data_IF_344208288652
#
_entry.id   IF_344208288652
#
_cell.length_a   1.000
_cell.length_b   1.000
_cell.length_c   1.000
_cell.angle_alpha   90.00
_cell.angle_beta   90.00
_cell.angle_gamma   90.00
#
_symmetry.space_group_name_H-M   'P 1'
#
loop_
_entity.id
_entity.type
_entity.pdbx_description
1 polymer ?
#
# COMPACT_ATOMS: atom_id res chain seq x y z
N UNK A 1 7.39 3.06 -28.93
CA UNK A 1 8.44 3.09 -28.16
C UNK A 1 8.01 2.51 -26.48
N UNK A 2 7.08 3.31 -25.83
CA UNK A 2 6.34 3.40 -24.74
C UNK A 2 6.47 2.14 -24.32
N UNK A 3 5.20 1.24 -24.84
CA UNK A 3 5.23 -0.12 -24.61
C UNK A 3 6.41 -1.11 -23.94
N UNK A 4 7.53 -1.22 -25.38
CA UNK A 4 8.52 -1.98 -24.73
C UNK A 4 9.35 -1.82 -23.87
N UNK A 5 9.21 -0.27 -23.23
CA UNK A 5 9.84 0.14 -21.59
C UNK A 5 8.56 -0.27 -20.76
N UNK A 6 7.33 -0.43 -20.78
CA UNK A 6 6.58 -1.14 -19.69
C UNK A 6 6.99 -2.34 -19.39
N UNK A 7 6.99 -3.63 -20.20
CA UNK A 7 7.45 -4.45 -20.23
C UNK A 7 9.14 -4.75 -19.41
N UNK A 8 9.59 -4.20 -19.65
CA UNK A 8 11.03 -3.79 -18.65
C UNK A 8 11.09 -3.32 -17.35
N UNK A 9 9.65 -2.52 -16.87
CA UNK A 9 9.59 -2.33 -15.55
C UNK A 9 9.87 -3.36 -14.49
N UNK A 10 9.56 -4.65 -14.45
CA UNK A 10 9.85 -5.46 -13.24
C UNK A 10 11.91 -5.67 -13.06
N UNK A 11 12.59 -5.68 -14.32
CA UNK A 11 13.93 -5.65 -14.01
C UNK A 11 15.00 -4.16 -14.04
N UNK A 12 14.05 -2.82 -13.67
CA UNK A 12 14.10 -2.11 -13.52
C UNK A 12 14.43 -2.02 -11.80
N UNK A 13 13.22 -2.97 -11.03
CA UNK A 13 12.78 -2.63 -9.99
C UNK A 13 13.87 -2.63 -9.07
N UNK A 14 14.93 -3.51 -9.06
CA UNK A 14 16.01 -3.85 -7.88
C UNK A 14 16.99 -2.56 -8.07
N UNK A 15 17.09 -1.77 -9.12
CA UNK A 15 17.73 -0.60 -9.46
C UNK A 15 17.21 0.41 -8.90
N UNK A 16 15.83 0.67 -9.51
CA UNK A 16 15.36 1.80 -9.13
C UNK A 16 13.80 1.61 -8.93
N UNK A 17 13.33 1.35 -7.47
CA UNK A 17 12.09 1.03 -7.43
C UNK A 17 11.05 2.23 -7.52
N UNK A 18 11.76 3.49 -7.62
CA UNK A 18 10.57 4.29 -7.80
C UNK A 18 10.13 4.51 -9.66
N UNK A 19 11.66 4.17 -10.18
CA UNK A 19 11.41 4.76 -11.94
C UNK A 19 10.86 3.34 -12.21
N UNK A 20 11.03 2.34 -11.50
CA UNK A 20 10.18 0.43 -11.79
C UNK A 20 8.57 0.97 -12.15
N UNK A 21 8.01 2.00 -10.93
CA UNK A 21 7.22 2.04 -10.60
C UNK A 21 6.62 3.18 -11.70
N UNK A 22 6.75 4.05 -11.45
CA UNK A 22 6.18 5.46 -13.07
C UNK A 22 6.13 4.86 -14.31
N UNK A 23 7.00 3.37 -14.76
CA UNK A 23 6.85 3.30 -15.62
C UNK A 23 6.06 2.19 -15.75
N UNK A 24 5.31 1.05 -14.29
CA UNK A 24 4.34 0.46 -14.25
C UNK A 24 3.44 0.99 -14.38
N UNK A 25 2.79 2.49 -14.05
CA UNK A 25 1.43 3.42 -14.45
C UNK A 25 1.48 3.31 -15.59
N UNK A 26 1.97 3.21 -17.04
CA UNK A 26 2.11 3.64 -17.82
C UNK A 26 0.71 2.31 -18.45
N UNK A 27 0.86 1.21 -17.93
CA UNK A 27 -0.11 0.13 -18.36
C UNK A 27 -0.64 -0.45 -17.28
N UNK A 28 -1.13 -0.59 -16.39
CA UNK A 28 -1.74 -1.36 -15.13
C UNK A 28 -2.37 -2.18 -15.75
N UNK A 29 -2.78 -2.45 -16.56
CA UNK A 29 -4.15 -3.55 -17.28
C UNK A 29 -2.61 -4.63 -17.53
N UNK A 30 -1.02 -4.65 -17.91
CA UNK A 30 -0.14 -5.69 -18.33
C UNK A 30 -0.13 -6.17 -16.62
N UNK A 31 -0.19 -7.65 -16.47
CA UNK A 31 0.21 -8.31 -14.67
C UNK A 31 1.35 -7.85 -14.37
N UNK A 32 1.88 -7.85 -15.09
CA UNK A 32 3.63 -7.62 -14.81
C UNK A 32 3.96 -6.21 -13.87
N UNK A 33 3.42 -5.24 -14.74
CA UNK A 33 3.61 -4.23 -14.57
C UNK A 33 2.69 -3.74 -12.62
N UNK A 34 1.14 -4.23 -13.13
CA UNK A 34 0.42 -4.75 -11.89
C UNK A 34 1.13 -5.10 -10.44
N UNK A 35 1.92 -6.52 -10.61
CA UNK A 35 3.08 -6.84 -10.13
C UNK A 35 4.12 -5.93 -9.23
N UNK A 36 4.83 -5.37 -10.30
CA UNK A 36 5.30 -3.83 -10.10
C UNK A 36 5.08 -3.19 -9.06
N UNK A 37 4.02 -2.64 -9.28
CA UNK A 37 3.36 -1.24 -8.63
C UNK A 37 2.61 -2.12 -7.09
N UNK A 38 2.16 -3.09 -6.94
CA UNK A 38 2.05 -4.11 -5.71
C UNK A 38 2.78 -4.15 -4.65
N UNK A 39 3.97 -4.49 -5.56
CA UNK A 39 5.59 -4.56 -4.91
C UNK A 39 5.93 -3.41 -4.36
N UNK A 40 5.97 -2.18 -5.07
CA UNK A 40 5.86 -1.06 -4.57
C UNK A 40 6.13 -0.27 -3.47
N UNK A 41 4.27 -0.69 -3.10
CA UNK A 41 3.39 -0.32 -2.09
C UNK A 41 4.12 -0.71 -1.19
N UNK A 42 4.16 -2.31 -0.92
CA UNK A 42 5.06 -2.98 -0.08
C UNK A 42 6.06 -2.69 0.33
N UNK A 43 6.85 -2.71 -0.55
CA UNK A 43 8.15 -1.99 -0.20
C UNK A 43 8.50 -0.77 0.38
N UNK A 44 7.77 0.22 -0.03
CA UNK A 44 7.38 1.59 0.75
C UNK A 44 6.77 1.56 2.01
N UNK A 45 5.38 0.66 2.41
CA UNK A 45 5.04 0.46 3.78
C UNK A 45 7.13 -0.21 4.22
N UNK A 46 7.41 -1.15 3.56
CA UNK A 46 8.81 -1.50 4.52
C UNK A 46 9.41 -0.26 4.90
N UNK A 47 9.78 0.19 4.03
CA UNK A 47 11.01 1.49 4.12
C UNK A 47 10.69 2.50 5.59
N UNK A 48 9.22 2.80 5.79
CA UNK A 48 9.01 3.85 6.97
C UNK A 48 10.19 3.39 8.14
N UNK A 49 10.19 5.12 8.58
CA UNK A 49 10.75 5.23 10.05
C UNK A 49 9.98 5.33 11.12
N UNK A 50 10.53 4.76 12.13
CA UNK A 50 9.68 4.80 13.33
C UNK A 50 10.79 5.42 14.29
N UNK A 51 11.11 6.77 14.02
CA UNK A 51 12.33 7.60 14.94
C UNK A 51 11.81 8.43 15.51
N UNK A 52 10.70 9.24 15.06
CA UNK A 52 9.88 10.25 15.33
C UNK A 52 8.30 9.81 16.21
N UNK A 53 8.96 10.09 17.58
CA UNK A 53 7.23 9.86 18.33
C UNK A 53 6.12 10.74 18.08
N UNK A 54 6.42 11.80 17.20
CA UNK A 54 5.14 12.30 16.82
C UNK A 54 4.13 11.94 15.26
N UNK A 55 5.19 11.57 14.87
CA UNK A 55 4.63 10.23 13.26
C UNK A 55 3.53 9.22 14.17
N UNK A 56 2.08 9.23 13.34
CA UNK A 56 1.32 8.47 13.11
C UNK A 56 1.55 7.15 13.18
N UNK A 57 3.10 6.87 12.38
CA UNK A 57 3.60 5.46 12.22
C UNK A 57 4.45 4.97 13.57
N UNK A 58 4.62 5.38 14.11
CA UNK A 58 5.57 5.41 15.82
C UNK A 58 4.02 5.25 16.44
N UNK A 59 3.38 5.99 16.64
CA UNK A 59 2.05 5.52 17.61
C UNK A 59 1.63 4.29 17.35
N UNK A 60 1.50 3.83 15.95
CA UNK A 60 1.57 2.54 15.29
C UNK A 60 2.14 1.66 15.77
N UNK A 61 3.30 1.61 16.19
CA UNK A 61 4.46 0.65 16.40
C UNK A 61 4.04 0.30 17.85
N UNK A 62 3.80 1.51 18.98
CA UNK A 62 3.68 1.32 19.91
C UNK A 62 2.23 0.61 20.24
N UNK A 63 1.39 1.02 19.80
CA UNK A 63 -0.06 -0.20 19.68
C UNK A 63 0.51 -1.49 19.14
N UNK A 64 0.67 -1.60 18.09
CA UNK A 64 1.52 -3.43 17.86
C UNK A 64 2.06 -3.99 19.21
N UNK A 65 2.98 -3.03 19.59
CA UNK A 65 3.87 -3.67 20.96
C UNK A 65 2.81 -4.29 21.81
N UNK A 66 1.87 -3.58 22.15
CA UNK A 66 0.79 -3.63 23.10
C UNK A 66 -0.28 -4.53 23.11
N UNK A 67 -0.45 -4.36 21.75
CA UNK A 67 -0.89 -5.64 21.11
C UNK A 67 -0.63 -6.78 21.57
N UNK A 68 0.44 -6.97 20.61
CA UNK A 68 1.34 -8.06 20.74
C UNK A 68 1.27 -9.17 22.00
N UNK A 69 1.25 -7.85 23.12
CA UNK A 69 1.46 -8.31 24.56
C UNK A 69 0.39 -8.89 25.39
N UNK A 70 -0.39 -8.40 25.05
CA UNK A 70 -2.39 -8.28 25.82
C UNK A 70 -3.40 -8.60 25.91
N UNK A 71 -3.36 -8.33 24.17
CA UNK A 71 -4.55 -8.40 23.30
C UNK A 71 -5.10 -9.50 22.47
N UNK A 72 -6.45 -9.84 23.03
CA UNK A 72 -7.22 -10.94 22.46
C UNK A 72 -8.20 -10.81 21.52
N UNK A 73 -8.75 -11.14 20.41
CA UNK A 73 -9.66 -10.92 19.53
C UNK A 73 -10.67 -9.97 20.33
N UNK A 74 -11.33 -10.82 21.51
CA UNK A 74 -12.48 -10.59 22.07
C UNK A 74 -12.07 -9.34 22.49
N UNK A 75 -11.13 -8.84 22.95
CA UNK A 75 -10.48 -7.54 23.58
C UNK A 75 -10.69 -6.16 22.49
N UNK A 76 -10.71 -6.37 21.10
CA UNK A 76 -10.75 -5.72 20.27
C UNK A 76 -12.21 -5.33 19.83
N UNK A 77 -13.17 -6.77 19.86
CA UNK A 77 -14.24 -6.99 19.44
C UNK A 77 -15.34 -5.97 20.62
N UNK A 78 -14.85 -6.22 22.20
CA UNK A 78 -15.55 -5.34 22.88
C UNK A 78 -15.41 -3.96 22.88
N UNK A 79 -14.04 -3.45 22.58
CA UNK A 79 -13.61 -2.05 22.51
C UNK A 79 -14.42 -1.24 21.07
N UNK A 80 -14.50 -1.87 20.07
CA UNK A 80 -15.38 -1.73 19.07
C UNK A 80 -17.27 -1.43 19.30
N UNK A 81 -17.54 -2.37 20.27
CA UNK A 81 -19.11 -2.70 20.51
C UNK A 81 -19.61 -1.59 21.75
N UNK A 82 -18.28 -1.32 22.43
CA UNK A 82 -18.47 -0.19 23.47
C UNK A 82 -18.18 1.13 22.78
N UNK A 83 -17.63 1.34 21.46
CA UNK A 83 -17.57 2.50 21.11
C UNK A 83 -16.31 3.65 21.33
N UNK A 84 -15.05 2.25 21.93
CA UNK A 84 -13.94 2.87 22.21
C UNK A 84 -12.88 3.19 20.86
N UNK A 85 -13.06 2.18 19.85
CA UNK A 85 -12.37 2.07 18.32
C UNK A 85 -13.65 2.26 17.50
N UNK A 86 -13.09 3.00 16.59
CA UNK A 86 -14.21 2.83 14.82
C UNK A 86 -13.41 1.48 13.76
N UNK A 87 -11.73 1.69 14.22
CA UNK A 87 -11.36 0.65 13.08
C UNK A 87 -10.76 -0.37 14.28
N UNK A 88 -11.47 -1.63 13.98
CA UNK A 88 -11.45 -3.28 13.75
C UNK A 88 -10.33 -3.65 13.08
N UNK A 89 -10.27 -3.18 11.88
CA UNK A 89 -9.52 -4.04 11.00
C UNK A 89 -8.15 -4.03 11.50
N UNK A 90 -7.68 -2.43 12.10
CA UNK A 90 -6.24 -2.38 12.20
C UNK A 90 -5.91 -3.59 13.67
N UNK A 91 -6.89 -2.94 14.47
CA UNK A 91 -6.31 -4.22 15.56
C UNK A 91 -6.36 -5.90 15.38
N UNK A 92 -7.49 -5.98 14.65
CA UNK A 92 -7.45 -7.67 14.59
C UNK A 92 -5.85 -7.92 13.20
N UNK A 93 -5.76 -6.87 12.31
CA UNK A 93 -4.60 -6.81 11.30
C UNK A 93 -2.93 -7.10 12.56
N UNK A 94 -3.32 -6.41 13.45
CA UNK A 94 -1.67 -6.38 14.56
C UNK A 94 -2.17 -7.53 15.31
N UNK A 95 -3.04 -8.51 15.55
CA UNK A 95 -3.14 -9.26 16.37
C UNK A 95 -3.02 -10.54 15.56
N UNK A 96 -2.94 -10.56 14.41
CA UNK A 96 -2.81 -11.56 13.33
C UNK A 96 -0.81 -11.65 13.11
N UNK A 97 -0.91 -10.62 12.87
CA UNK A 97 0.41 -10.45 12.25
C UNK A 97 1.36 -10.32 13.38
N UNK A 98 1.31 -9.90 14.89
CA UNK A 98 1.89 -10.54 16.33
C UNK A 98 2.24 -12.03 16.15
N UNK A 99 1.40 -12.61 15.48
CA UNK A 99 1.29 -14.30 15.93
C UNK A 99 2.53 -14.80 14.96
N UNK A 100 2.73 -14.17 13.47
CA UNK A 100 3.76 -13.96 12.70
C UNK A 100 4.92 -13.79 12.81
N UNK A 101 5.16 -12.62 13.62
CA UNK A 101 6.43 -11.32 13.54
C UNK A 101 6.74 -10.40 14.56
N UNK A 102 7.21 -10.33 15.04
CA UNK A 102 7.24 -8.85 16.06
C UNK A 102 8.06 -7.72 15.39
N UNK A 103 7.96 -7.77 14.09
CA UNK A 103 9.21 -6.18 13.56
C UNK A 103 7.79 -6.18 12.99
N UNK A 104 7.14 -4.92 13.24
CA UNK A 104 6.45 -4.07 12.43
C UNK A 104 6.80 -3.13 11.15
N UNK A 105 7.97 -3.33 11.17
CA UNK A 105 7.91 -2.86 9.33
C UNK A 105 7.56 -4.04 8.63
N UNK A 106 7.73 -5.78 8.67
CA UNK A 106 7.14 -6.91 8.38
C UNK A 106 5.47 -6.62 8.32
N UNK A 107 4.73 -5.92 9.27
CA UNK A 107 3.05 -5.55 9.53
C UNK A 107 2.77 -4.12 8.54
N UNK A 108 4.26 -3.29 8.21
CA UNK A 108 3.46 -2.19 7.15
C UNK A 108 3.83 -2.54 5.83
N UNK A 109 5.13 -3.57 5.64
CA UNK A 109 4.99 -4.03 4.50
C UNK A 109 3.30 -5.19 3.84
N UNK A 110 3.23 -6.00 4.68
CA UNK A 110 1.65 -6.21 4.58
C UNK A 110 0.83 -4.95 4.15
N UNK A 111 0.13 -4.80 5.25
CA UNK A 111 -0.18 -3.06 5.14
C UNK A 111 -0.12 -2.59 3.52
N UNK A 112 0.62 -2.43 3.15
CA UNK A 112 1.51 -2.22 1.82
C UNK A 112 1.53 -2.69 0.83
N UNK A 113 1.15 -4.32 1.13
CA UNK A 113 0.65 -5.05 -0.19
C UNK A 113 -0.51 -5.04 -0.24
N UNK A 114 -1.57 -4.80 0.74
CA UNK A 114 -3.19 -4.92 0.82
C UNK A 114 -3.69 -3.92 0.15
N UNK A 115 -2.94 -2.52 0.42
CA UNK A 115 -3.42 -1.76 -0.10
C UNK A 115 -3.22 -1.41 -1.29
N UNK A 116 -1.66 -1.54 -2.14
CA UNK A 116 -1.51 -1.58 -2.89
C UNK A 116 -1.92 -2.76 -4.12
N UNK A 117 -2.33 -3.92 -3.80
CA UNK A 117 -3.59 -4.72 -4.64
C UNK A 117 -5.12 -3.78 -4.45
N UNK A 118 -5.64 -3.38 -3.84
CA UNK A 118 -6.41 -2.86 -3.80
C UNK A 118 -6.17 -1.34 -4.86
N UNK A 119 -5.53 -0.65 -4.78
CA UNK A 119 -5.00 0.25 -5.59
C UNK A 119 -5.02 0.23 -6.83
N UNK A 120 -4.00 -0.98 -7.23
CA UNK A 120 -4.10 -1.59 -8.75
C UNK A 120 -5.42 -2.02 -9.11
N UNK A 121 -6.30 -3.02 -8.16
CA UNK A 121 -7.50 -3.23 -9.01
C UNK A 121 -8.28 -2.28 -9.34
N UNK A 122 -8.73 -0.92 -8.52
CA UNK A 122 -9.01 0.30 -8.75
C UNK A 122 -8.51 0.89 -10.12
N UNK A 123 -7.33 1.54 -9.64
CA UNK A 123 -7.23 2.05 -11.15
C UNK A 123 -6.89 1.53 -12.54
N UNK A 124 -6.51 -0.25 -12.32
CA UNK A 124 -6.67 -0.70 -13.62
C UNK A 124 -8.13 -0.59 -14.06
N UNK A 125 -9.04 -0.77 -13.36
CA UNK A 125 -10.09 -0.23 -14.21
C UNK A 125 -10.65 1.01 -14.73
N UNK A 126 -9.73 1.66 -13.92
CA UNK A 126 -10.20 3.11 -14.42
C UNK A 126 -9.45 3.48 -15.31
N UNK A 127 -8.29 3.00 -15.69
CA UNK A 127 -7.14 2.84 -17.31
C UNK A 127 -7.87 1.95 -18.43
N UNK A 128 -8.91 1.01 -18.25
CA UNK A 128 -9.21 0.58 -18.99
C UNK A 128 -10.47 1.00 -19.55
N UNK A 129 -11.42 2.27 -18.72
CA UNK A 129 -12.23 3.21 -18.91
C UNK A 129 -11.86 4.23 -19.66
N UNK A 130 -10.75 4.81 -19.32
CA UNK A 130 -10.05 5.89 -19.92
C UNK A 130 -9.59 6.05 -20.97
N UNK A 131 -8.94 4.53 -21.59
CA UNK A 131 -8.37 4.23 -22.52
C UNK A 131 -9.28 4.58 -23.47
N UNK A 132 -10.34 3.99 -23.51
CA UNK A 132 -11.60 3.99 -24.53
C UNK A 132 -12.14 5.25 -24.79
N UNK A 133 -12.00 6.18 -24.01
CA UNK A 133 -12.42 7.81 -23.96
C UNK A 133 -12.07 8.32 -24.48
N UNK A 134 -10.53 8.94 -24.06
CA UNK A 134 -9.94 9.77 -23.99
C UNK A 134 -7.90 9.42 -24.34
N UNK A 135 -7.79 7.99 -24.78
CA UNK A 135 -6.46 7.60 -25.30
C UNK A 135 -5.44 7.60 -24.36
N UNK A 136 -3.92 6.78 -24.82
CA UNK A 136 -3.52 6.55 -23.85
C UNK A 136 -2.42 7.47 -23.18
N UNK A 137 -1.76 8.96 -23.89
CA UNK A 137 -1.63 9.67 -22.74
C UNK A 137 -2.22 10.09 -22.20
N UNK A 138 -3.63 11.00 -22.07
CA UNK A 138 -4.35 11.57 -20.96
C UNK A 138 -4.66 10.24 -19.83
N UNK A 139 -4.67 8.96 -20.11
CA UNK A 139 -4.52 8.36 -19.16
C UNK A 139 -3.59 8.12 -18.32
N UNK A 140 -2.50 8.00 -18.81
CA UNK A 140 -1.18 8.06 -18.24
C UNK A 140 -1.25 9.28 -17.48
N UNK A 141 -1.49 10.19 -17.62
CA UNK A 141 -1.04 11.82 -16.77
C UNK A 141 -2.42 11.29 -15.40
N UNK A 142 -3.32 11.65 -15.84
CA UNK A 142 -4.28 11.07 -14.88
C UNK A 142 -4.21 10.47 -13.88
N UNK A 143 -3.76 9.32 -14.48
CA UNK A 143 -2.79 8.24 -13.96
C UNK A 143 -1.94 8.82 -12.39
N UNK A 144 -1.09 9.17 -13.11
CA UNK A 144 0.18 10.25 -12.24
C UNK A 144 -0.68 11.08 -11.19
N UNK A 145 -1.21 11.83 -11.49
CA UNK A 145 -2.27 12.86 -10.85
C UNK A 145 -2.74 12.02 -9.75
N UNK A 146 -3.75 10.94 -10.14
CA UNK A 146 -4.40 9.92 -8.90
C UNK A 146 -3.59 9.71 -8.06
N UNK A 147 -2.20 9.27 -8.42
CA UNK A 147 -1.16 8.30 -7.50
C UNK A 147 -0.88 9.65 -6.57
N UNK A 148 -0.51 10.99 -7.27
CA UNK A 148 -0.06 11.93 -6.49
C UNK A 148 -0.91 12.56 -5.53
N UNK A 149 -1.93 12.55 -5.69
CA UNK A 149 -3.07 12.94 -5.12
C UNK A 149 -3.53 12.45 -3.91
N UNK A 150 -3.91 10.92 -4.39
CA UNK A 150 -4.45 9.77 -3.50
C UNK A 150 -3.61 9.19 -2.47
N UNK A 151 -2.22 9.45 -2.49
CA UNK A 151 -1.08 8.85 -1.87
C UNK A 151 -1.39 8.05 -0.62
N UNK A 152 -2.06 6.93 -0.29
CA UNK A 152 -2.93 6.20 1.05
C UNK A 152 -1.74 5.98 1.66
N UNK A 153 -0.51 6.48 1.93
CA UNK A 153 0.70 6.87 3.05
C UNK A 153 0.86 8.24 3.50
N UNK A 154 0.21 8.75 2.56
CA UNK A 154 0.37 10.84 3.08
C UNK A 154 -1.25 11.13 3.74
N UNK A 155 -1.90 10.39 4.10
CA UNK A 155 -3.03 10.23 4.80
C UNK A 155 -2.54 9.77 6.06
N UNK A 156 -1.67 9.15 6.43
CA UNK A 156 -1.38 8.65 8.19
C UNK A 156 0.04 9.14 8.03
N UNK A 157 -0.05 10.47 7.50
CA UNK A 157 0.86 11.51 8.12
C UNK A 157 0.99 12.63 9.08
#
# INVERSE_FOLDING_TARGET
MLRKLSDGSILILPISPILSFLLSLNNLRNKLNGCVFVIFYALFGFAHSFSDPRADCYRKMVAFETFASTATITDIWNDFLSGNTFDIFEGMLFIVCSNITTNIKVVFFIVGLIGGLFAYLFLSKIQKYMQLHYGNRCTYIITILYVLLYNPVAIGG
#
